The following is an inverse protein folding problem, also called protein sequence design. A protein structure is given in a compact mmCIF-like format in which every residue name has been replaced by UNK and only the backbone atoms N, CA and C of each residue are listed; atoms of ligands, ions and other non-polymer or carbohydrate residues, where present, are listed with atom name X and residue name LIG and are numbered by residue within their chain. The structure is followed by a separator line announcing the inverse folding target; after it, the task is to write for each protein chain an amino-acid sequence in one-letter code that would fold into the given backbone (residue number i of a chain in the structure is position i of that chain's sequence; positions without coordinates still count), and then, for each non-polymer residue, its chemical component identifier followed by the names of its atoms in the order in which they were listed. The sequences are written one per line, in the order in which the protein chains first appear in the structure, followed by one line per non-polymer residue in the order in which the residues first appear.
data_IF_904658613555
#
_entry.id   IF_904658613555
#
_cell.length_a   1.000
_cell.length_b   1.000
_cell.length_c   1.000
_cell.angle_alpha   90.00
_cell.angle_beta   90.00
_cell.angle_gamma   90.00
#
_symmetry.space_group_name_H-M   'P 1'
#
loop_
_entity.id
_entity.type
_entity.pdbx_description
1 polymer ?
#
# COMPACT_ATOMS: atom_id res chain seq x y z
N UNK A 1 3.92 1.87 -19.07
CA UNK A 1 3.55 0.67 -17.99
C UNK A 1 3.13 1.26 -16.85
N UNK A 2 2.23 0.18 -15.96
CA UNK A 2 1.53 0.98 -14.84
C UNK A 2 1.52 0.05 -13.71
N UNK A 3 2.06 0.95 -12.69
CA UNK A 3 2.73 0.32 -11.22
C UNK A 3 1.35 0.58 -10.53
N UNK A 4 1.24 -1.04 -9.37
CA UNK A 4 0.32 -0.65 -8.39
C UNK A 4 1.14 -0.84 -7.14
N UNK A 5 0.87 -0.02 -6.84
CA UNK A 5 1.25 0.35 -5.26
C UNK A 5 0.29 -0.33 -4.10
N UNK A 6 0.15 -1.79 -3.82
CA UNK A 6 -0.59 -2.12 -2.74
C UNK A 6 -0.76 -2.03 -1.46
N UNK A 7 -1.39 -1.20 -0.58
CA UNK A 7 -0.32 -0.33 1.02
C UNK A 7 -1.11 -1.49 2.03
N UNK A 8 -0.21 -2.36 2.54
CA UNK A 8 -0.14 -2.63 3.82
C UNK A 8 -1.82 -3.52 4.07
N UNK A 9 -2.08 -4.30 2.97
CA UNK A 9 -3.37 -5.26 3.18
C UNK A 9 -2.81 -6.79 4.08
N UNK A 10 -2.98 -5.92 5.30
CA UNK A 10 -1.87 -7.25 6.32
C UNK A 10 -3.58 -7.51 7.07
N UNK A 11 -3.64 -8.53 7.72
CA UNK A 11 -4.53 -9.12 8.59
C UNK A 11 -4.87 -8.31 9.86
N UNK A 12 -4.18 -7.64 10.21
CA UNK A 12 -4.12 -7.00 11.29
C UNK A 12 -4.84 -5.32 11.47
N UNK A 13 -4.85 -4.98 10.18
CA UNK A 13 -5.41 -3.93 10.02
C UNK A 13 -6.49 -4.63 8.87
N UNK A 14 -7.53 -5.41 9.26
CA UNK A 14 -8.40 -5.93 8.77
C UNK A 14 -9.86 -6.39 9.80
N UNK A 15 -9.16 -7.79 10.01
CA UNK A 15 -9.66 -8.58 11.21
C UNK A 15 -8.58 -8.63 12.30
N UNK A 16 -7.36 -8.41 12.51
CA UNK A 16 -6.87 -8.07 13.83
C UNK A 16 -6.67 -7.47 14.32
N UNK A 17 -5.39 -7.07 14.94
CA UNK A 17 -5.01 -5.73 16.41
C UNK A 17 -5.49 -4.58 15.94
N UNK A 18 -5.98 -4.12 14.80
CA UNK A 18 -6.14 -2.80 14.21
C UNK A 18 -7.31 -2.78 13.54
N UNK A 19 -8.08 -3.75 13.85
CA UNK A 19 -9.24 -4.59 12.92
C UNK A 19 -10.11 -3.16 12.60
N UNK A 20 -10.10 -3.33 11.06
CA UNK A 20 -11.25 -1.79 10.48
C UNK A 20 -12.25 -2.20 9.71
N UNK A 21 -13.86 -2.05 10.10
CA UNK A 21 -14.74 -2.51 9.52
C UNK A 21 -14.81 -1.74 8.30
N UNK A 22 -13.91 -0.78 7.35
CA UNK A 22 -14.22 -0.17 6.35
C UNK A 22 -13.38 -1.54 4.98
N UNK A 23 -11.98 -1.88 6.27
CA UNK A 23 -11.32 -2.21 5.01
C UNK A 23 -11.83 -4.46 4.99
N UNK A 24 -12.74 -4.85 5.84
CA UNK A 24 -13.13 -5.67 6.03
C UNK A 24 -14.37 -5.43 4.97
N UNK A 25 -15.53 -4.64 4.68
CA UNK A 25 -16.10 -4.16 3.28
C UNK A 25 -15.69 -4.73 2.66
N UNK A 26 -14.44 -3.56 2.07
CA UNK A 26 -13.93 -3.41 0.71
C UNK A 26 -13.03 -4.44 0.54
N UNK A 27 -12.01 -5.66 1.07
CA UNK A 27 -11.06 -6.22 0.96
C UNK A 27 -11.17 -6.80 -0.44
N UNK A 28 -12.37 -7.59 -0.60
CA UNK A 28 -12.76 -8.71 -1.48
C UNK A 28 -12.65 -7.62 -2.88
N UNK A 29 -12.82 -6.52 -2.89
CA UNK A 29 -12.97 -6.01 -4.36
C UNK A 29 -11.84 -5.27 -4.10
N UNK A 30 -10.88 -4.88 -3.32
CA UNK A 30 -9.28 -4.67 -3.34
C UNK A 30 -8.79 -5.44 -4.09
N UNK A 31 -8.39 -7.24 -3.83
CA UNK A 31 -8.22 -8.21 -4.09
C UNK A 31 -8.57 -8.55 -5.81
N UNK A 32 -9.35 -8.52 -6.36
CA UNK A 32 -10.48 -8.56 -7.15
C UNK A 32 -9.62 -7.64 -7.91
N UNK A 33 -9.30 -6.62 -8.16
CA UNK A 33 -8.76 -5.54 -8.46
C UNK A 33 -7.38 -5.78 -8.79
N UNK A 34 -6.59 -6.16 -7.60
CA UNK A 34 -5.24 -6.67 -7.44
C UNK A 34 -5.06 -7.94 -9.10
N UNK A 35 -6.13 -8.31 -8.72
CA UNK A 35 -5.83 -9.74 -9.73
C UNK A 35 -6.69 -9.37 -11.07
N UNK A 36 -6.90 -8.54 -11.38
CA UNK A 36 -7.64 -7.93 -12.87
C UNK A 36 -6.55 -7.02 -13.40
N UNK A 37 -5.61 -5.97 -12.47
CA UNK A 37 -4.33 -5.60 -13.16
C UNK A 37 -3.14 -6.09 -13.46
N UNK A 38 -2.88 -7.56 -12.57
CA UNK A 38 -1.66 -8.19 -12.54
C UNK A 38 -2.17 -8.69 -14.05
N UNK A 39 -3.23 -9.48 -14.28
CA UNK A 39 -3.41 -9.86 -15.71
C UNK A 39 -3.61 -9.34 -16.82
N UNK A 40 -3.91 -7.86 -16.77
CA UNK A 40 -3.72 -6.52 -17.66
C UNK A 40 -2.13 -6.19 -17.77
N UNK A 41 -1.27 -7.11 -17.01
CA UNK A 41 0.24 -6.15 -17.14
C UNK A 41 0.94 -5.62 -15.95
N UNK A 42 -0.05 -4.88 -14.70
CA UNK A 42 0.71 -3.97 -14.11
C UNK A 42 1.95 -4.80 -12.96
N UNK A 43 2.82 -4.13 -12.82
CA UNK A 43 3.69 -4.24 -12.03
C UNK A 43 3.01 -4.05 -10.46
N UNK A 44 3.46 -4.83 -10.07
CA UNK A 44 2.51 -5.16 -8.22
C UNK A 44 4.00 -4.44 -6.81
N UNK A 45 3.74 -3.72 -6.38
CA UNK A 45 4.58 -3.48 -5.80
C UNK A 45 3.66 -3.90 -3.88
N UNK A 46 4.01 -4.74 -3.58
CA UNK A 46 3.24 -4.75 -2.00
C UNK A 46 3.79 -3.94 -0.78
N UNK A 47 3.42 -3.07 0.02
CA UNK A 47 4.17 -2.70 1.33
C UNK A 47 3.15 -3.40 2.68
N UNK A 48 4.56 -4.00 3.05
CA UNK A 48 4.08 -4.16 4.28
C UNK A 48 4.72 -4.17 5.66
N UNK A 49 3.82 -3.44 6.55
CA UNK A 49 4.13 -2.59 7.52
C UNK A 49 4.91 -3.95 8.30
N UNK A 50 5.86 -3.60 9.29
CA UNK A 50 6.93 -4.87 9.84
C UNK A 50 7.38 -3.91 11.00
N UNK A 51 7.06 -4.31 12.21
CA UNK A 51 7.58 -4.08 13.45
C UNK A 51 8.41 -5.26 13.95
N UNK A 52 9.41 -4.76 15.08
CA UNK A 52 10.00 -5.64 16.24
C UNK A 52 9.08 -5.75 17.02
N UNK A 53 9.76 -7.07 17.71
CA UNK A 53 8.94 -7.21 19.14
C UNK A 53 9.35 -6.52 20.48
N UNK A 54 9.63 -5.88 20.16
CA UNK A 54 10.00 -4.61 21.35
C UNK A 54 9.08 -3.41 20.75
N UNK A 55 8.53 -3.13 19.53
CA UNK A 55 7.02 -2.42 19.66
C UNK A 55 6.90 -1.07 20.14
N UNK A 56 6.46 -1.99 21.27
CA UNK A 56 5.63 -1.08 22.33
C UNK A 56 6.83 -0.38 23.32
N UNK A 57 8.26 -0.14 22.99
CA UNK A 57 9.51 0.57 23.08
C UNK A 57 9.73 1.64 22.12
N UNK A 58 9.14 1.60 21.22
CA UNK A 58 9.82 2.35 19.78
C UNK A 58 8.86 4.16 20.00
N UNK A 59 8.88 4.98 19.27
CA UNK A 59 8.29 6.00 19.16
C UNK A 59 7.06 5.78 19.00
N UNK A 60 6.31 5.35 18.01
CA UNK A 60 5.18 4.37 17.19
C UNK A 60 4.62 3.90 18.41
N UNK A 61 5.16 2.91 19.18
CA UNK A 61 4.50 2.13 20.07
C UNK A 61 3.99 2.99 21.14
N UNK A 62 4.69 3.87 21.88
CA UNK A 62 4.49 4.85 23.31
C UNK A 62 3.24 5.53 22.76
N UNK A 63 2.91 5.85 21.44
CA UNK A 63 1.52 6.91 20.67
C UNK A 63 0.77 5.83 20.61
N UNK A 64 0.46 4.68 19.93
CA UNK A 64 -0.19 3.86 20.16
C UNK A 64 0.02 2.51 20.31
N UNK A 65 -0.54 2.09 21.74
CA UNK A 65 0.35 1.06 22.27
C UNK A 65 -0.74 -0.23 22.29
N UNK A 66 -0.66 -0.65 20.77
CA UNK A 66 -1.76 -1.81 19.90
C UNK A 66 -0.15 -2.63 19.57
N UNK A 67 0.47 -3.90 20.03
CA UNK A 67 0.99 -4.48 19.09
C UNK A 67 0.54 -4.96 18.14
N UNK A 68 1.05 -4.65 16.30
CA UNK A 68 0.27 -5.27 15.64
C UNK A 68 1.57 -5.31 14.34
N UNK A 69 1.26 -6.14 13.40
CA UNK A 69 2.06 -6.65 12.41
C UNK A 69 3.76 -6.74 13.10
N UNK A 70 3.83 -7.42 14.17
CA UNK A 70 4.92 -7.78 14.28
C UNK A 70 5.54 -8.98 13.20
N UNK A 71 6.73 -8.59 12.99
CA UNK A 71 7.43 -9.71 12.13
C UNK A 71 7.18 -11.23 12.57
N UNK A 72 6.78 -11.84 11.67
CA UNK A 72 6.62 -13.55 11.38
C UNK A 72 5.17 -13.85 12.58
N UNK A 73 4.38 -13.08 13.00
CA UNK A 73 3.23 -13.65 13.57
C UNK A 73 2.33 -13.18 12.53
N UNK A 74 1.10 -13.69 13.52
CA UNK A 74 0.01 -13.98 11.72
C UNK A 74 -0.62 -12.81 11.29
N UNK A 75 -0.51 -11.77 12.47
CA UNK A 75 -0.95 -10.36 12.64
C UNK A 75 -0.47 -9.48 10.89
N UNK A 76 0.86 -9.72 10.78
CA UNK A 76 1.97 -9.53 9.82
C UNK A 76 1.47 -9.55 8.57
N UNK A 77 1.19 -11.13 8.77
CA UNK A 77 0.40 -11.96 6.93
C UNK A 77 -0.21 -10.77 6.31
N UNK A 78 -0.50 -10.74 4.88
CA UNK A 78 -1.26 -10.51 3.68
C UNK A 78 -2.74 -11.14 3.95
N UNK A 79 -3.86 -10.32 4.08
CA UNK A 79 -4.81 -10.81 4.08
C UNK A 79 -4.96 -12.01 3.19
N UNK A 80 -6.02 -13.37 3.52
CA UNK A 80 -6.04 -14.41 2.89
C UNK A 80 -6.86 -14.41 1.11
N UNK A 81 -7.57 -13.21 1.27
CA UNK A 81 -7.96 -12.13 0.07
C UNK A 81 -6.85 -12.01 -1.17
N UNK A 82 -5.70 -11.41 -0.58
CA UNK A 82 -4.69 -10.46 -1.49
C UNK A 82 -3.83 -11.96 -1.61
N UNK A 83 -3.56 -12.77 -0.61
CA UNK A 83 -2.95 -14.25 -0.93
C UNK A 83 -3.56 -14.93 -2.57
N UNK A 84 -4.56 -15.11 -2.23
CA UNK A 84 -5.11 -15.77 -3.08
C UNK A 84 -5.55 -15.13 -4.83
N UNK A 85 -5.33 -13.89 -4.32
CA UNK A 85 -5.41 -12.62 -5.91
C UNK A 85 -4.17 -13.02 -6.32
N UNK A 86 -3.57 -13.11 -5.65
CA UNK A 86 -1.26 -13.14 -5.97
C UNK A 86 -1.15 -14.23 -6.33
N UNK A 87 -2.38 -15.68 -5.99
CA UNK A 87 -1.82 -17.10 -6.29
C UNK A 87 -2.01 -17.41 -7.73
N UNK A 88 -1.14 -17.75 -8.47
CA UNK A 88 -1.19 -18.01 -10.03
C UNK A 88 -0.64 -16.83 -10.90
N UNK A 89 -0.68 -15.25 -10.14
CA UNK A 89 -0.58 -14.08 -10.51
C UNK A 89 0.57 -14.47 -11.23
N UNK A 90 0.64 -13.85 -12.97
CA UNK A 90 2.00 -13.90 -13.99
C UNK A 90 2.06 -12.35 -14.13
N UNK A 91 2.02 -11.59 -12.84
CA UNK A 91 3.14 -10.19 -12.85
C UNK A 91 3.97 -10.39 -13.16
N UNK A 92 4.58 -9.64 -14.06
CA UNK A 92 6.34 -9.75 -14.48
C UNK A 92 7.12 -9.51 -12.90
N UNK A 93 6.53 -8.60 -12.48
CA UNK A 93 6.88 -8.12 -11.15
C UNK A 93 6.40 -8.06 -10.10
N UNK A 94 6.20 -8.60 -8.47
CA UNK A 94 5.72 -8.67 -7.77
C UNK A 94 6.42 -8.26 -6.34
N UNK A 95 6.64 -7.55 -5.81
CA UNK A 95 7.66 -6.88 -5.08
C UNK A 95 7.16 -6.57 -3.93
N UNK A 96 7.38 -7.17 -2.61
CA UNK A 96 7.40 -6.88 -1.30
C UNK A 96 8.21 -6.23 -0.87
N UNK A 97 8.02 -4.67 -0.18
CA UNK A 97 8.27 -3.65 0.56
C UNK A 97 8.10 -3.84 1.85
N UNK A 98 8.59 -4.55 3.04
CA UNK A 98 8.90 -4.37 4.20
C UNK A 98 9.01 -2.98 4.83
N UNK A 99 8.22 -2.48 5.25
CA UNK A 99 8.83 -0.89 6.26
C UNK A 99 8.04 -0.73 7.79
N UNK A 100 9.15 -0.61 8.38
CA UNK A 100 8.63 0.07 10.11
C UNK A 100 8.58 1.23 10.04
N UNK A 101 7.79 2.04 9.10
CA UNK A 101 6.88 3.28 9.19
C UNK A 101 6.04 3.58 8.29
N UNK A 102 4.96 4.75 8.84
CA UNK A 102 3.72 5.14 7.56
C UNK A 102 4.20 4.54 6.32
N UNK A 103 5.20 6.09 5.78
CA UNK A 103 5.86 5.90 4.36
C UNK A 103 6.68 5.14 4.08
N UNK A 104 7.58 3.97 3.05
CA UNK A 104 8.44 3.63 2.82
C UNK A 104 9.62 4.77 2.12
N UNK A 105 10.80 5.14 2.78
CA UNK A 105 11.42 5.99 1.86
C UNK A 105 12.30 5.18 1.12
N UNK A 106 12.13 3.68 1.19
CA UNK A 106 13.04 2.91 -0.06
C UNK A 106 11.88 2.43 -1.01
N UNK A 107 11.01 2.44 -1.21
CA UNK A 107 9.83 2.49 -2.16
C UNK A 107 10.04 2.94 -3.36
N UNK A 108 10.53 4.42 -3.60
CA UNK A 108 11.08 4.86 -4.86
C UNK A 108 12.15 4.09 -5.17
N UNK A 109 13.62 3.66 -4.40
CA UNK A 109 14.66 3.01 -5.12
C UNK A 109 14.21 1.64 -5.55
N UNK A 110 13.46 0.74 -4.43
CA UNK A 110 12.90 -0.47 -4.66
C UNK A 110 12.54 -0.47 -6.33
N UNK A 111 11.47 0.54 -6.51
CA UNK A 111 10.56 0.94 -8.13
C UNK A 111 11.58 0.85 -9.11
N UNK A 112 13.09 1.85 -8.57
CA UNK A 112 14.32 2.01 -9.70
C UNK A 112 15.06 0.86 -10.03
N UNK A 113 15.03 0.03 -8.96
CA UNK A 113 15.82 -1.45 -8.80
C UNK A 113 15.63 -1.99 -9.89
N UNK A 114 14.22 -2.20 -9.70
CA UNK A 114 13.11 -3.36 -11.01
C UNK A 114 12.86 -2.86 -11.73
N UNK A 115 12.87 -0.86 -11.95
CA UNK A 115 13.06 -0.89 -13.60
C UNK A 115 13.96 -1.07 -14.37
N UNK A 116 15.44 -0.64 -13.54
CA UNK A 116 16.95 -1.00 -13.77
C UNK A 116 16.86 -2.70 -14.68
N UNK A 117 16.69 -3.51 -13.21
CA UNK A 117 16.35 -5.13 -13.65
C UNK A 117 15.90 -5.20 -15.06
N UNK A 118 15.10 -4.87 -15.09
CA UNK A 118 13.88 -5.21 -16.39
C UNK A 118 14.76 -4.49 -17.34
N UNK A 119 15.62 -3.56 -17.72
CA UNK A 119 15.98 -2.65 -18.77
C UNK A 119 14.61 -1.49 -18.87
N UNK A 120 14.37 -0.99 -18.46
CA UNK A 120 13.03 0.02 -17.82
C UNK A 120 13.79 1.50 -17.81
N UNK A 121 13.22 2.74 -18.03
CA UNK A 121 13.61 3.87 -17.24
C UNK A 121 12.06 4.12 -16.57
N UNK A 122 12.11 5.73 -16.02
CA UNK A 122 11.23 6.08 -15.08
C UNK A 122 10.18 6.53 -16.42
N UNK A 123 10.43 7.15 -17.41
CA UNK A 123 9.73 7.50 -18.39
C UNK A 123 9.09 6.42 -19.08
N UNK A 124 9.36 5.27 -18.46
CA UNK A 124 8.26 4.01 -19.23
C UNK A 124 7.25 3.67 -18.10
N UNK A 125 7.32 4.57 -17.26
CA UNK A 125 5.84 4.51 -15.90
C UNK A 125 4.62 5.64 -16.75
N UNK A 126 3.80 4.73 -17.06
CA UNK A 126 2.73 5.74 -17.66
C UNK A 126 1.83 6.59 -16.55
N UNK A 127 1.39 5.52 -15.13
CA UNK A 127 1.27 5.96 -14.35
C UNK A 127 1.33 5.30 -12.85
N UNK A 128 1.48 5.41 -11.55
CA UNK A 128 1.26 4.85 -10.05
C UNK A 128 -0.26 5.03 -9.93
N UNK A 129 -0.83 3.75 -9.57
CA UNK A 129 -1.91 3.51 -8.83
C UNK A 129 -1.91 2.81 -6.97
N UNK A 130 -2.48 3.52 -6.63
CA UNK A 130 -2.33 3.71 -4.92
C UNK A 130 -3.52 3.02 -4.39
N UNK A 131 -3.61 2.26 -3.46
CA UNK A 131 -4.52 1.66 -3.35
C UNK A 131 -4.16 0.54 -1.70
N UNK A 132 -5.44 0.56 -0.87
CA UNK A 132 -5.00 -0.23 0.28
C UNK A 132 -5.32 0.67 1.81
N UNK A 133 -4.57 0.30 2.87
CA UNK A 133 -5.04 0.74 4.05
C UNK A 133 -3.77 1.11 4.97
N UNK A 134 -3.80 2.56 5.91
CA UNK A 134 -5.09 2.86 5.77
C UNK A 134 -4.97 4.31 4.85
N UNK A 135 -5.75 4.86 4.63
CA UNK A 135 -6.00 5.92 3.62
C UNK A 135 -5.41 7.15 4.19
N UNK A 136 -5.80 7.04 5.60
CA UNK A 136 -4.94 8.51 5.76
C UNK A 136 -4.03 8.48 6.78
N UNK A 137 -3.77 6.96 6.78
CA UNK A 137 -1.70 6.56 7.45
C UNK A 137 -1.20 6.56 6.42
N UNK A 138 -0.61 5.51 6.05
CA UNK A 138 0.09 4.71 4.79
C UNK A 138 -0.40 5.02 3.94
N UNK A 139 -1.58 5.19 3.66
CA UNK A 139 -1.84 5.23 1.79
C UNK A 139 -1.09 6.54 2.05
N UNK A 140 -1.72 7.48 2.52
CA UNK A 140 -1.30 9.18 2.05
C UNK A 140 0.36 9.90 2.24
N UNK A 141 1.00 8.38 3.22
CA UNK A 141 2.24 8.95 3.36
C UNK A 141 3.02 8.11 2.58
N UNK A 142 2.46 7.09 2.03
CA UNK A 142 3.68 6.30 0.68
C UNK A 142 3.30 7.02 -0.43
N UNK A 143 2.23 7.70 -0.94
CA UNK A 143 1.76 8.67 -1.98
C UNK A 143 2.77 9.82 -2.03
N UNK A 144 2.60 10.78 -1.11
CA UNK A 144 3.61 11.86 -0.79
C UNK A 144 4.70 11.48 -1.23
N UNK A 145 5.66 10.36 -0.75
CA UNK A 145 7.08 9.43 -0.73
C UNK A 145 6.99 9.48 -2.24
N UNK A 146 6.31 8.97 -3.09
CA UNK A 146 5.96 8.71 -4.14
C UNK A 146 6.01 9.68 -5.13
N UNK A 147 4.87 11.27 -5.01
CA UNK A 147 5.34 12.38 -6.13
C UNK A 147 6.19 12.90 -5.98
N UNK A 148 7.07 13.01 -4.23
CA UNK A 148 8.00 13.85 -4.88
C UNK A 148 9.30 13.06 -5.13
N UNK A 149 9.61 11.60 -5.49
CA UNK A 149 10.37 10.78 -6.27
C UNK A 149 9.99 10.80 -7.55
N UNK A 150 8.94 10.88 -8.02
CA UNK A 150 8.46 10.84 -9.42
C UNK A 150 6.98 11.82 -9.93
N UNK A 151 7.87 13.38 -9.65
CA UNK A 151 7.14 14.15 -9.62
C UNK A 151 6.39 14.81 -11.12
N UNK A 152 7.01 13.69 -12.29
CA UNK A 152 6.21 14.10 -13.01
C UNK A 152 5.37 12.98 -13.50
N UNK A 153 5.06 12.05 -12.45
CA UNK A 153 4.15 10.70 -13.23
C UNK A 153 2.61 10.69 -12.96
N UNK A 154 1.83 10.45 -13.72
CA UNK A 154 0.59 10.45 -12.52
C UNK A 154 0.51 9.53 -11.92
N UNK A 155 0.16 10.07 -10.97
CA UNK A 155 -0.31 9.50 -9.55
C UNK A 155 -1.69 9.73 -9.10
N UNK A 156 -2.44 7.97 -9.43
CA UNK A 156 -4.04 7.97 -9.38
C UNK A 156 -4.33 7.35 -7.96
N UNK A 157 -5.27 7.89 -6.70
CA UNK A 157 -5.95 6.60 -5.75
C UNK A 157 -7.11 6.18 -5.96
N UNK A 158 -7.16 4.99 -6.05
CA UNK A 158 -8.30 4.05 -5.98
C UNK A 158 -9.03 4.05 -4.79
N UNK A 159 -9.78 5.38 -4.59
CA UNK A 159 -10.24 5.33 -3.22
C UNK A 159 -11.50 4.53 -2.75
N UNK A 160 -12.25 3.83 -3.67
CA UNK A 160 -12.76 2.47 -3.22
C UNK A 160 -12.37 1.16 -3.21
N UNK A 161 -10.77 1.47 -3.17
CA UNK A 161 -9.86 0.08 -2.97
C UNK A 161 -9.28 0.29 -1.54
N UNK A 162 -9.52 1.50 -0.71
CA UNK A 162 -9.06 2.28 0.31
C UNK A 162 -10.14 2.15 1.45
N UNK A 163 -9.36 2.18 3.06
CA UNK A 163 -10.32 2.66 4.29
C UNK A 163 -9.18 2.98 4.92
N UNK A 164 -9.90 4.18 5.72
CA UNK A 164 -9.23 4.79 6.36
C UNK A 164 -9.50 4.60 8.15
N UNK A 165 -9.15 4.86 9.13
CA UNK A 165 -9.59 4.53 10.53
C UNK A 165 -10.73 5.34 11.05
N UNK A 166 -11.42 6.16 10.20
CA UNK A 166 -12.74 6.80 9.96
C UNK A 166 -13.01 6.95 8.54
N UNK A 167 -14.35 7.22 8.13
CA UNK A 167 -15.09 7.99 7.01
C UNK A 167 -14.42 9.03 7.06
N UNK A 168 -14.92 9.88 7.96
CA UNK A 168 -14.09 11.37 8.37
C UNK A 168 -12.86 11.70 7.80
N UNK A 169 -12.06 10.60 8.82
CA UNK A 169 -10.24 10.65 7.95
C UNK A 169 -9.96 9.98 7.01
N UNK A 170 -10.81 9.11 6.24
CA UNK A 170 -10.68 9.12 4.82
C UNK A 170 -10.63 10.13 3.76
N UNK A 171 -12.01 10.48 4.05
CA UNK A 171 -11.92 11.97 3.19
C UNK A 171 -11.24 13.22 3.51
N UNK A 172 -11.04 13.27 4.15
CA UNK A 172 -9.93 13.83 5.08
C UNK A 172 -8.61 13.83 4.20
N UNK A 173 -8.24 12.99 4.51
CA UNK A 173 -6.86 12.49 3.57
C UNK A 173 -7.06 12.46 2.37
N UNK A 174 -8.09 12.03 1.44
CA UNK A 174 -8.43 12.30 0.05
C UNK A 174 -8.69 13.37 -0.24
N UNK A 175 -8.73 14.48 0.27
CA UNK A 175 -8.71 15.94 -0.18
C UNK A 175 -7.53 16.18 0.00
N UNK A 176 -6.90 15.87 1.22
CA UNK A 176 -5.42 16.55 1.14
C UNK A 176 -4.80 15.75 0.17
N UNK A 177 -5.21 14.66 -0.21
CA UNK A 177 -4.39 13.97 -1.57
C UNK A 177 -4.65 15.05 -2.82
N UNK A 178 -5.46 15.39 -3.31
CA UNK A 178 -6.83 16.03 -4.33
C UNK A 178 -5.49 17.80 -3.78
N UNK A 179 -5.59 18.12 -3.10
CA UNK A 179 -4.99 19.36 -3.03
C UNK A 179 -3.17 19.22 -3.24
N UNK A 180 -2.86 18.39 -3.08
CA UNK A 180 -1.43 18.00 -3.35
C UNK A 180 -1.48 17.18 -5.26
N UNK A 181 -2.20 17.36 -5.88
CA UNK A 181 -2.70 17.28 -7.56
C UNK A 181 -2.29 15.48 -7.51
N UNK A 182 -2.91 14.74 -6.72
CA UNK A 182 -3.25 13.53 -7.06
C UNK A 182 -4.82 13.43 -7.40
N UNK A 183 -4.71 12.60 -8.86
CA UNK A 183 -5.87 11.65 -9.40
C UNK A 183 -6.86 11.11 -8.10
N UNK A 184 -7.73 11.08 -7.82
CA UNK A 184 -8.84 10.37 -7.08
C UNK A 184 -10.02 10.09 -7.83
N UNK A 185 -9.90 8.11 -7.75
CA UNK A 185 -10.63 7.47 -8.58
C UNK A 185 -11.63 6.31 -8.19
#
# INVERSE_FOLDING_TARGET
MILDIVVDVQKDFITGALANPQAQANVTRLAETVKAHARAGHWLFLTRDTHPDNYLATREGRRLPVEHCIEGEDGWNFAPELENALDGTESEVCHIVNKPTFGSYMLPSEILDELMAHNKAVDDIEKIVIYGYCTDICVISNAMVLRAAFPETEIEILSDCCAGVTPQSHQTALDAMRACQFTIV
#
